data_IF_596954094892
#
_entry.id   IF_596954094892
#
_cell.length_a   1.000
_cell.length_b   1.000
_cell.length_c   1.000
_cell.angle_alpha   90.00
_cell.angle_beta   90.00
_cell.angle_gamma   90.00
#
_symmetry.space_group_name_H-M   'P 1'
#
loop_
_entity.id
_entity.type
_entity.pdbx_description
1 polymer ?
#
# COMPACT_ATOMS: atom_id res chain seq x y z
N UNK A 1 12.47 21.93 -8.30
CA UNK A 1 11.69 20.44 -8.76
C UNK A 1 10.44 20.68 -9.67
N UNK A 2 10.09 20.42 -10.46
CA UNK A 2 8.83 21.02 -11.26
C UNK A 2 8.19 19.64 -10.37
N UNK A 3 6.75 20.35 -9.87
CA UNK A 3 5.94 19.62 -8.75
C UNK A 3 5.47 18.26 -9.64
N UNK A 4 5.54 18.48 -10.93
CA UNK A 4 5.25 16.93 -11.74
C UNK A 4 6.09 15.85 -10.77
N UNK A 5 7.46 16.14 -11.17
CA UNK A 5 8.66 15.32 -10.44
C UNK A 5 8.31 14.51 -9.23
N UNK A 6 7.98 15.70 -8.03
CA UNK A 6 8.31 15.16 -6.99
C UNK A 6 6.21 14.26 -6.77
N UNK A 7 5.04 14.92 -7.76
CA UNK A 7 4.32 14.05 -7.61
C UNK A 7 4.13 12.52 -8.01
N UNK A 8 4.98 12.79 -9.23
CA UNK A 8 5.47 11.30 -10.10
C UNK A 8 6.23 10.67 -9.01
N UNK A 9 7.07 10.16 -8.50
CA UNK A 9 8.33 9.93 -7.71
C UNK A 9 7.37 9.54 -6.29
N UNK A 10 6.40 10.41 -5.70
CA UNK A 10 5.36 10.19 -4.79
C UNK A 10 4.54 8.93 -5.05
N UNK A 11 3.86 8.92 -6.29
CA UNK A 11 2.87 8.88 -6.32
C UNK A 11 3.27 6.77 -6.79
N UNK A 12 4.43 7.04 -7.44
CA UNK A 12 5.01 5.58 -8.03
C UNK A 12 5.73 4.61 -6.94
N UNK A 13 6.03 5.65 -6.37
CA UNK A 13 6.73 4.77 -4.85
C UNK A 13 5.49 4.17 -3.89
N UNK A 14 4.89 5.14 -4.18
CA UNK A 14 3.44 4.65 -3.19
C UNK A 14 3.01 2.81 -4.24
N UNK A 15 2.81 2.76 -5.33
CA UNK A 15 2.37 1.84 -6.01
C UNK A 15 3.80 0.75 -5.84
N UNK A 16 4.93 0.77 -6.25
CA UNK A 16 5.92 -0.17 -5.97
C UNK A 16 5.58 -0.74 -4.45
N UNK A 17 5.55 0.14 -3.22
CA UNK A 17 5.40 -0.51 -2.20
C UNK A 17 4.02 -1.51 -1.85
N UNK A 18 3.02 -0.76 -2.18
CA UNK A 18 1.84 -1.70 -1.98
C UNK A 18 1.69 -2.80 -2.99
N UNK A 19 1.42 -2.77 -4.23
CA UNK A 19 2.15 -3.68 -5.05
C UNK A 19 3.05 -4.77 -4.62
N UNK A 20 4.45 -4.60 -4.13
CA UNK A 20 5.63 -5.36 -3.16
C UNK A 20 4.93 -6.10 -2.19
N UNK A 21 3.91 -5.45 -1.57
CA UNK A 21 3.54 -6.09 -0.48
C UNK A 21 2.32 -7.42 -0.71
N UNK A 22 1.56 -6.71 -1.91
CA UNK A 22 0.02 -7.74 -2.45
C UNK A 22 1.11 -9.16 -2.83
N UNK A 23 2.12 -8.56 -3.51
CA UNK A 23 2.54 -10.00 -4.15
C UNK A 23 3.48 -10.53 -3.09
N UNK A 24 4.23 -10.46 -2.03
CA UNK A 24 4.71 -10.85 -0.76
C UNK A 24 3.85 -11.50 0.34
N UNK A 25 2.51 -10.81 0.39
CA UNK A 25 1.38 -11.35 0.70
C UNK A 25 0.81 -12.73 0.33
N UNK A 26 0.56 -12.68 -1.20
CA UNK A 26 0.71 -13.75 -2.16
C UNK A 26 1.10 -14.78 -2.23
N UNK A 27 2.57 -14.89 -2.04
CA UNK A 27 3.30 -15.75 -1.92
C UNK A 27 3.18 -16.58 -0.74
N UNK A 28 2.91 -15.66 0.54
CA UNK A 28 2.71 -16.11 2.32
C UNK A 28 1.57 -17.62 2.34
N UNK A 29 0.30 -16.76 1.25
CA UNK A 29 -0.94 -17.47 1.44
C UNK A 29 -0.93 -18.85 1.75
N UNK A 30 -0.48 -19.65 1.07
CA UNK A 30 -0.06 -21.14 1.25
C UNK A 30 0.13 -21.28 2.59
N UNK A 31 1.08 -20.40 3.58
CA UNK A 31 1.74 -20.94 5.05
C UNK A 31 0.49 -20.95 5.72
N UNK A 32 -0.49 -20.11 5.54
CA UNK A 32 -1.46 -19.43 6.27
C UNK A 32 -2.52 -20.94 6.89
N UNK A 33 -2.47 -21.36 7.61
CA UNK A 33 -3.59 -22.60 7.62
C UNK A 33 -5.08 -22.02 8.47
N UNK A 34 -5.06 -20.98 9.54
CA UNK A 34 -5.87 -20.73 10.20
C UNK A 34 -6.12 -18.88 9.66
N UNK A 35 -6.95 -18.63 8.96
CA UNK A 35 -7.41 -17.26 9.06
C UNK A 35 -9.09 -16.55 9.23
N UNK A 36 -9.23 -15.58 9.43
CA UNK A 36 -10.76 -15.02 9.49
C UNK A 36 -10.72 -14.09 8.54
N UNK A 37 -11.72 -13.99 7.76
CA UNK A 37 -12.35 -13.49 6.85
C UNK A 37 -11.11 -13.53 5.27
N UNK A 38 -11.21 -12.37 4.32
CA UNK A 38 -10.03 -12.75 3.46
C UNK A 38 -8.83 -12.92 3.66
N UNK A 39 -8.61 -13.95 2.96
CA UNK A 39 -7.00 -15.00 3.41
C UNK A 39 -5.98 -13.44 3.02
N UNK A 40 -5.91 -12.79 2.21
CA UNK A 40 -5.18 -11.88 1.40
C UNK A 40 -5.04 -10.77 2.88
N UNK A 41 -5.74 -9.92 2.74
CA UNK A 41 -6.03 -8.95 3.98
C UNK A 41 -5.68 -9.52 5.47
N UNK A 42 -5.92 -10.94 5.84
CA UNK A 42 -5.78 -11.69 6.84
C UNK A 42 -3.88 -11.72 6.95
N UNK A 43 -3.40 -11.99 5.86
CA UNK A 43 -2.17 -11.74 5.60
C UNK A 43 -1.32 -10.41 5.82
N UNK A 44 -2.00 -9.61 5.30
CA UNK A 44 -1.45 -7.94 5.27
C UNK A 44 -1.69 -7.50 6.51
N UNK A 45 -2.84 -8.08 7.60
CA UNK A 45 -3.25 -7.02 8.63
C UNK A 45 -2.85 -7.86 9.55
N UNK A 46 -3.27 -9.03 9.55
CA UNK A 46 -3.34 -10.12 10.86
C UNK A 46 -4.61 -10.00 11.42
N UNK A 47 -4.76 -10.88 12.53
CA UNK A 47 -6.12 -10.69 13.25
C UNK A 47 -5.46 -10.74 14.72
N UNK A 48 -5.73 -9.63 15.53
CA UNK A 48 -4.95 -9.37 17.24
C UNK A 48 -5.64 -10.52 17.66
N UNK A 49 -6.71 -10.50 17.43
CA UNK A 49 -7.60 -11.34 18.28
C UNK A 49 -7.73 -12.94 18.54
N UNK A 50 -6.67 -13.20 17.61
CA UNK A 50 -6.49 -15.07 17.28
C UNK A 50 -5.09 -15.49 18.22
N UNK A 51 -4.82 -14.34 19.33
CA UNK A 51 -4.01 -15.23 20.05
C UNK A 51 -2.41 -15.36 19.52
N UNK A 52 -1.24 -15.97 20.29
CA UNK A 52 -0.28 -16.31 19.87
C UNK A 52 0.12 -16.94 18.43
N UNK A 53 -0.94 -17.57 17.75
CA UNK A 53 -0.92 -18.09 16.67
C UNK A 53 -0.71 -17.71 15.30
N UNK A 54 -1.54 -16.25 15.79
CA UNK A 54 -1.45 -15.72 14.01
C UNK A 54 -0.51 -15.70 12.61
N UNK A 55 -0.69 -16.41 11.80
CA UNK A 55 0.10 -16.56 10.57
C UNK A 55 -0.03 -15.90 9.70
N UNK A 56 0.15 -13.96 9.71
CA UNK A 56 0.25 -13.08 9.02
C UNK A 56 1.58 -12.81 8.98
N UNK A 57 1.81 -11.52 7.96
CA UNK A 57 3.48 -10.83 7.90
C UNK A 57 3.10 -9.52 8.54
N UNK A 58 2.16 -9.50 9.15
CA UNK A 58 1.80 -8.16 9.71
C UNK A 58 2.16 -6.90 9.46
N UNK A 59 2.21 -6.76 7.96
CA UNK A 59 2.79 -5.94 7.32
C UNK A 59 1.67 -4.06 6.67
N UNK A 60 0.52 -4.29 7.65
CA UNK A 60 -0.39 -3.50 7.59
C UNK A 60 0.25 -1.95 7.76
N UNK A 61 0.75 -1.84 8.16
CA UNK A 61 1.35 -0.24 8.29
C UNK A 61 2.17 0.23 7.10
N UNK A 62 3.28 -0.81 6.70
CA UNK A 62 4.29 -0.32 5.05
C UNK A 62 3.14 -0.28 4.30
N UNK A 63 1.46 -1.24 3.94
CA UNK A 63 0.85 -0.82 3.34
C UNK A 63 0.42 0.27 3.44
N UNK A 64 0.15 0.77 4.19
CA UNK A 64 -1.41 2.08 4.72
C UNK A 64 -0.47 3.51 4.69
N UNK A 65 0.83 3.13 4.52
CA UNK A 65 2.30 4.36 4.26
C UNK A 65 2.46 4.27 2.09
N UNK A 66 2.23 3.06 1.90
CA UNK A 66 2.27 3.00 0.51
C UNK A 66 0.92 3.85 -0.18
N UNK A 67 -0.15 3.61 -0.02
CA UNK A 67 -1.54 4.23 -0.57
C UNK A 67 -1.14 5.47 0.49
N UNK A 68 -0.88 6.32 1.37
CA UNK A 68 -0.78 7.73 1.83
C UNK A 68 0.06 8.22 0.47
N UNK A 69 1.35 7.42 0.40
CA UNK A 69 2.13 7.86 -0.80
C UNK A 69 1.72 8.21 -2.09
N UNK A 70 0.92 7.24 -2.16
CA UNK A 70 0.26 6.90 -3.96
C UNK A 70 -1.09 8.32 -3.60
N UNK A 71 -1.91 8.45 -3.06
CA UNK A 71 -2.45 9.13 -2.63
C UNK A 71 -2.60 10.99 -3.14
N UNK A 72 -1.30 11.49 -1.92
CA UNK A 72 -0.30 12.05 -2.09
C UNK A 72 -0.06 12.80 -3.66
N UNK A 73 0.50 11.62 -3.96
CA UNK A 73 1.64 12.04 -5.26
C UNK A 73 0.62 12.57 -6.48
N UNK A 74 -0.54 11.36 -6.46
CA UNK A 74 -1.95 11.42 -7.37
C UNK A 74 -2.29 13.12 -7.02
N UNK A 75 -2.87 13.50 -5.88
CA UNK A 75 -2.99 14.58 -5.53
C UNK A 75 -2.68 15.87 -6.18
N UNK A 76 -1.13 15.90 -6.49
CA UNK A 76 -0.38 16.86 -6.44
C UNK A 76 -0.33 16.74 -7.92
N UNK A 77 -0.63 15.70 -8.84
CA UNK A 77 -0.75 15.32 -10.09
C UNK A 77 -2.00 16.14 -11.03
N UNK A 78 -3.24 15.85 -10.14
CA UNK A 78 -4.30 16.07 -10.25
C UNK A 78 -4.39 17.61 -9.97
N UNK A 79 -3.93 18.28 -9.00
CA UNK A 79 -3.63 19.50 -9.28
C UNK A 79 -2.93 20.08 -9.96
N UNK A 80 -1.95 19.92 -10.62
CA UNK A 80 -1.02 20.20 -11.85
C UNK A 80 -1.47 20.28 -12.97
N UNK A 81 -2.24 18.96 -12.42
CA UNK A 81 -3.32 18.83 -14.20
C UNK A 81 -4.35 20.13 -14.93
N UNK A 82 -5.18 20.31 -13.64
CA UNK A 82 -5.98 20.93 -13.56
C UNK A 82 -5.83 22.61 -13.45
N UNK A 83 -4.50 22.88 -12.65
CA UNK A 83 -3.98 24.44 -12.69
C UNK A 83 -2.30 24.64 -13.31
N UNK A 84 -3.08 24.18 -14.93
CA UNK A 84 -1.91 24.33 -15.84
C UNK A 84 -2.45 25.47 -16.42
N UNK A 85 -3.11 26.04 -15.80
CA UNK A 85 -3.16 27.99 -16.50
C UNK A 85 -2.30 29.08 -15.58
N UNK A 86 -1.38 28.53 -15.15
CA UNK A 86 -0.51 28.85 -14.13
C UNK A 86 1.06 29.13 -14.43
N UNK A 87 1.36 29.36 -15.58
CA UNK A 87 2.41 29.60 -16.22
C UNK A 87 2.54 30.95 -17.23
#
# INVERSE_FOLDING_TARGET
MKRTIIGSVLMFSGVLITLSLIITATFYIPHINTWRGSKLWFAIFGASDMGFGVQSLSVGLPFVIGLILFAVGLLILVIEYFDKNRD
#
